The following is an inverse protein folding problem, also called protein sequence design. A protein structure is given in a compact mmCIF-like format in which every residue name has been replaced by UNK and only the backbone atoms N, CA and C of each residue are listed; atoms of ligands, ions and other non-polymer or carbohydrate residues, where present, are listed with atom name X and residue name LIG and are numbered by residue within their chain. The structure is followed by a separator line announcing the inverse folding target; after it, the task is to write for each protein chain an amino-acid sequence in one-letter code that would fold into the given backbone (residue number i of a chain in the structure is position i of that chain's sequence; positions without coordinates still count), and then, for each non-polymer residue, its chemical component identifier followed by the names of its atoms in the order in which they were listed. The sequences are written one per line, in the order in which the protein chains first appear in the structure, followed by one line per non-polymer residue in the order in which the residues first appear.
data_IF_113069926732
#
_entry.id   IF_113069926732
#
_cell.length_a   1.000
_cell.length_b   1.000
_cell.length_c   1.000
_cell.angle_alpha   90.00
_cell.angle_beta   90.00
_cell.angle_gamma   90.00
#
_symmetry.space_group_name_H-M   'P 1'
#
loop_
_entity.id
_entity.type
_entity.pdbx_description
1 polymer ?
#
# COMPACT_ATOMS: atom_id res chain seq x y z
N UNK A 1 17.94 14.54 24.22
CA UNK A 1 16.67 13.84 23.72
C UNK A 1 17.15 12.71 23.15
N UNK A 2 15.80 12.18 23.23
CA UNK A 2 15.55 10.69 22.11
C UNK A 2 14.56 11.41 21.31
N UNK A 3 14.53 11.38 19.82
CA UNK A 3 13.69 11.25 18.91
C UNK A 3 13.17 9.93 18.11
N UNK A 4 11.56 9.91 18.39
CA UNK A 4 11.24 8.47 17.47
C UNK A 4 10.64 8.92 16.83
N UNK A 5 11.19 8.36 15.44
CA UNK A 5 10.37 8.48 13.92
C UNK A 5 9.04 7.47 13.70
N UNK A 6 8.02 7.46 13.36
CA UNK A 6 7.07 6.98 13.10
C UNK A 6 6.53 7.40 12.40
N UNK A 7 5.58 6.48 11.85
CA UNK A 7 4.10 6.80 10.50
C UNK A 7 2.95 7.54 11.02
N UNK A 8 2.35 8.41 10.47
CA UNK A 8 1.00 8.79 10.89
C UNK A 8 -0.03 8.27 11.29
N UNK A 9 -1.02 9.12 11.63
CA UNK A 9 -2.04 8.10 12.34
C UNK A 9 -2.96 7.81 11.46
N UNK A 10 -3.65 6.87 11.56
CA UNK A 10 -4.91 5.99 10.02
C UNK A 10 -5.32 4.64 10.93
N UNK A 11 -6.37 4.71 10.04
CA UNK A 11 -7.14 2.77 9.93
C UNK A 11 -7.52 2.64 11.63
N UNK A 12 -8.04 3.98 12.36
CA UNK A 12 -8.14 4.19 14.11
C UNK A 12 -7.20 3.99 14.95
N UNK A 13 -5.90 3.73 14.52
CA UNK A 13 -5.18 4.00 15.48
C UNK A 13 -3.93 4.91 15.40
N UNK A 14 -3.07 5.33 16.67
CA UNK A 14 -2.06 6.71 16.27
C UNK A 14 -1.22 5.94 15.47
N UNK A 15 -0.88 5.35 14.86
CA UNK A 15 0.08 5.10 14.00
C UNK A 15 -0.33 4.04 13.14
N UNK A 16 -0.25 4.02 11.77
CA UNK A 16 -0.48 2.97 10.71
C UNK A 16 0.52 2.02 11.11
N UNK A 17 1.33 1.70 11.42
CA UNK A 17 2.31 0.81 11.66
C UNK A 17 2.33 -0.35 13.05
N UNK A 18 1.99 -1.52 13.39
CA UNK A 18 2.00 -2.13 14.44
C UNK A 18 3.35 -2.18 15.24
N UNK A 19 5.02 -1.89 15.13
CA UNK A 19 5.72 -2.08 15.26
C UNK A 19 6.02 -0.65 15.52
N UNK A 20 5.68 0.74 14.69
CA UNK A 20 5.60 1.97 15.19
C UNK A 20 4.63 2.21 16.20
N UNK A 21 3.44 1.32 16.66
CA UNK A 21 2.41 1.47 17.20
C UNK A 21 3.40 1.02 18.68
N UNK A 22 4.15 -0.29 18.85
CA UNK A 22 4.46 -0.92 19.86
C UNK A 22 5.85 0.25 20.48
N UNK A 23 6.60 0.92 19.76
CA UNK A 23 7.44 1.73 20.25
C UNK A 23 7.25 2.57 20.98
N UNK A 24 5.94 3.12 20.06
CA UNK A 24 5.78 4.59 20.81
C UNK A 24 5.15 4.22 22.30
N UNK A 25 4.01 3.51 22.25
CA UNK A 25 3.40 2.72 23.64
C UNK A 25 4.79 2.34 24.35
N UNK A 26 5.91 1.63 24.02
CA UNK A 26 6.62 1.49 25.06
C UNK A 26 7.82 2.83 25.64
N UNK A 27 7.96 3.76 24.47
CA UNK A 27 8.44 4.74 25.13
C UNK A 27 7.40 5.97 25.90
N UNK A 28 6.22 6.03 25.40
CA UNK A 28 5.03 6.78 26.57
C UNK A 28 5.37 6.20 28.40
N UNK A 29 5.43 4.85 27.86
CA UNK A 29 4.99 4.40 29.83
C UNK A 29 6.62 3.96 29.75
N UNK A 30 8.17 4.13 29.41
CA UNK A 30 9.40 4.02 29.89
C UNK A 30 10.36 5.51 29.76
N UNK A 31 9.79 6.24 29.27
CA UNK A 31 10.94 7.23 29.05
C UNK A 31 10.36 8.18 29.38
N UNK A 32 10.71 9.10 30.50
CA UNK A 32 10.32 10.59 30.55
C UNK A 32 10.15 11.56 29.45
N UNK A 33 8.81 11.95 29.49
CA UNK A 33 8.18 13.29 28.54
C UNK A 33 9.10 14.28 28.32
N UNK A 34 9.81 14.73 29.26
CA UNK A 34 10.78 15.42 28.88
C UNK A 34 12.46 15.28 27.97
N UNK A 35 12.32 13.82 28.18
CA UNK A 35 13.72 13.13 27.73
C UNK A 35 12.66 12.69 25.90
N UNK A 36 11.98 12.62 25.22
CA UNK A 36 11.47 12.36 24.09
C UNK A 36 10.89 12.77 23.68
N UNK A 37 10.85 13.29 22.15
CA UNK A 37 10.20 13.88 21.24
C UNK A 37 9.49 12.79 20.27
N UNK A 38 8.14 12.65 19.95
CA UNK A 38 7.89 11.78 18.33
C UNK A 38 7.93 12.88 17.54
N UNK A 39 8.59 11.83 16.32
CA UNK A 39 8.58 12.76 15.06
C UNK A 39 7.74 12.09 13.58
N UNK A 40 6.80 12.35 13.80
CA UNK A 40 5.50 11.86 12.47
C UNK A 40 6.37 12.01 11.09
N UNK A 41 6.94 10.82 10.48
CA UNK A 41 7.59 10.63 9.15
C UNK A 41 6.92 10.17 8.18
N UNK A 42 7.00 10.30 6.71
CA UNK A 42 7.07 9.39 5.50
C UNK A 42 8.25 8.64 5.21
N UNK A 43 9.10 9.37 5.64
CA UNK A 43 11.16 8.85 5.01
C UNK A 43 11.70 7.84 5.85
N UNK A 44 11.03 6.74 5.70
CA UNK A 44 11.96 5.80 5.82
C UNK A 44 13.41 5.30 5.71
N UNK A 45 13.93 6.12 4.70
CA UNK A 45 15.10 6.15 4.52
C UNK A 45 16.57 6.90 5.32
N UNK A 46 15.90 7.70 6.42
CA UNK A 46 16.29 8.02 7.36
C UNK A 46 17.11 6.78 8.35
N UNK A 47 16.27 6.19 8.42
CA UNK A 47 16.52 4.58 9.23
C UNK A 47 17.84 3.86 8.61
N UNK A 48 18.79 3.09 9.24
CA UNK A 48 19.70 2.09 8.46
C UNK A 48 19.00 1.08 8.20
N UNK A 49 17.66 0.79 8.94
CA UNK A 49 17.10 -0.59 7.99
C UNK A 49 16.34 -0.06 7.24
N UNK A 50 15.90 1.00 6.44
CA UNK A 50 14.90 1.84 5.59
C UNK A 50 13.82 1.53 6.15
N UNK A 51 13.28 1.41 7.10
CA UNK A 51 11.89 1.30 7.84
C UNK A 51 11.77 1.99 8.90
N UNK A 52 10.47 2.04 9.36
CA UNK A 52 10.14 2.73 10.66
C UNK A 52 9.76 1.75 11.88
N UNK A 53 9.29 1.18 12.65
CA UNK A 53 10.19 2.52 13.71
C UNK A 53 11.87 3.10 13.44
N UNK A 54 12.35 4.06 14.22
CA UNK A 54 14.26 4.42 14.16
C UNK A 54 13.83 5.45 14.99
N UNK A 55 14.83 5.32 16.37
CA UNK A 55 15.12 5.84 16.94
C UNK A 55 16.52 6.73 17.04
N UNK A 56 16.60 7.93 16.82
CA UNK A 56 17.93 8.42 17.10
C UNK A 56 18.25 8.91 18.56
N UNK A 57 19.17 9.33 19.08
CA UNK A 57 19.69 9.65 20.95
C UNK A 57 20.51 10.54 20.46
N UNK A 58 20.39 11.42 19.53
CA UNK A 58 21.58 12.99 19.23
C UNK A 58 23.14 12.29 18.20
N UNK A 59 23.35 11.20 18.36
CA UNK A 59 24.41 10.51 17.96
C UNK A 59 24.30 9.53 17.26
N UNK A 60 23.74 8.37 16.98
CA UNK A 60 23.30 7.41 16.88
C UNK A 60 21.96 6.85 16.35
N UNK A 61 21.83 6.44 15.24
CA UNK A 61 20.48 5.62 14.64
C UNK A 61 19.94 4.44 15.17
N UNK A 62 19.56 3.96 15.70
CA UNK A 62 18.90 2.65 15.81
C UNK A 62 17.39 2.48 14.83
N UNK A 63 17.73 1.51 14.06
CA UNK A 63 16.38 0.96 13.44
C UNK A 63 15.87 -0.66 13.78
N UNK A 64 14.26 -0.25 13.64
CA UNK A 64 13.87 -1.70 13.68
C UNK A 64 13.52 -1.51 15.17
N UNK A 65 11.79 -2.25 15.61
CA UNK A 65 11.53 -2.35 16.84
C UNK A 65 12.09 -3.09 17.58
N UNK A 66 12.47 -4.22 17.80
CA UNK A 66 13.92 -4.97 18.51
C UNK A 66 15.04 -4.43 19.43
N UNK A 67 16.14 -3.52 18.36
CA UNK A 67 16.99 -2.95 18.56
C UNK A 67 16.31 -1.53 19.16
N UNK A 68 15.26 -0.99 19.34
CA UNK A 68 14.92 -0.10 19.85
C UNK A 68 14.63 -0.15 21.48
N UNK A 69 14.00 -1.30 21.40
CA UNK A 69 13.34 -1.97 22.83
C UNK A 69 14.82 -2.14 23.66
N UNK A 70 15.81 -3.05 23.26
CA UNK A 70 17.15 -3.43 23.90
C UNK A 70 18.15 -2.15 23.63
N UNK A 71 17.94 -0.82 23.28
CA UNK A 71 18.69 0.43 23.06
C UNK A 71 18.16 0.50 24.22
N UNK A 72 16.78 1.04 24.50
CA UNK A 72 15.96 1.92 25.35
C UNK A 72 16.23 1.01 26.85
N UNK A 73 16.02 0.17 26.50
CA UNK A 73 16.84 -0.54 27.90
C UNK A 73 17.83 -0.94 28.83
N UNK A 74 19.01 -0.39 27.94
CA UNK A 74 20.53 -0.57 28.06
C UNK A 74 20.71 1.08 28.42
N UNK A 75 19.79 2.00 28.45
CA UNK A 75 20.11 3.32 28.39
C UNK A 75 19.45 3.52 30.39
N UNK A 76 18.42 2.12 31.14
CA UNK A 76 17.46 2.17 31.47
C UNK A 76 16.29 2.42 32.17
N UNK A 77 15.72 2.49 30.81
CA UNK A 77 14.26 2.64 30.28
C UNK A 77 13.59 1.20 29.79
N UNK A 78 13.90 0.73 31.48
CA UNK A 78 13.11 -0.70 31.24
C UNK A 78 11.80 -1.18 31.71
N UNK A 79 10.88 -1.27 31.42
CA UNK A 79 9.84 -1.96 31.85
C UNK A 79 9.64 -3.39 32.01
N UNK A 80 10.75 -3.97 32.14
CA UNK A 80 10.59 -5.22 32.48
C UNK A 80 11.77 -5.71 33.58
N UNK A 81 11.04 -6.42 34.43
CA UNK A 81 11.70 -7.20 35.40
C UNK A 81 11.14 -8.43 35.49
N UNK A 82 11.95 -9.58 34.77
CA UNK A 82 11.10 -10.86 34.88
C UNK A 82 12.21 -11.85 35.08
N UNK A 83 11.65 -12.95 35.98
CA UNK A 83 11.57 -14.21 35.96
C UNK A 83 12.80 -14.85 34.71
N UNK A 84 13.46 -16.25 35.04
CA UNK A 84 13.88 -16.74 34.00
C UNK A 84 12.51 -17.46 33.29
N UNK A 85 11.35 -17.65 33.78
CA UNK A 85 10.37 -18.65 32.97
C UNK A 85 9.30 -17.10 31.82
N UNK A 86 8.98 -16.11 32.87
CA UNK A 86 8.64 -14.81 32.33
C UNK A 86 9.83 -14.11 31.30
N UNK A 87 11.19 -14.77 31.30
CA UNK A 87 11.67 -14.31 29.98
C UNK A 87 11.53 -15.09 29.02
N UNK A 88 11.47 -16.62 29.56
CA UNK A 88 11.26 -17.71 28.22
C UNK A 88 9.20 -17.27 27.35
N UNK A 89 9.10 -17.19 28.18
CA UNK A 89 7.59 -16.90 27.69
C UNK A 89 7.11 -15.35 26.68
N UNK A 90 8.17 -14.33 27.12
CA UNK A 90 8.25 -13.20 26.51
C UNK A 90 8.76 -13.24 25.53
N UNK A 91 9.97 -13.97 25.09
CA UNK A 91 10.90 -14.39 24.01
C UNK A 91 10.08 -15.14 22.78
N UNK A 92 9.24 -16.11 23.47
CA UNK A 92 8.41 -17.18 22.13
C UNK A 92 7.15 -15.85 21.92
N UNK A 93 6.64 -15.74 22.94
CA UNK A 93 5.49 -14.94 22.40
C UNK A 93 5.70 -13.57 21.91
N UNK A 94 6.98 -12.45 21.85
CA UNK A 94 7.33 -11.69 20.82
C UNK A 94 7.62 -12.11 19.79
N UNK A 95 8.04 -13.81 19.42
CA UNK A 95 8.45 -14.11 18.18
C UNK A 95 7.36 -14.16 17.25
N UNK A 96 6.09 -14.95 18.43
CA UNK A 96 4.79 -15.16 17.61
C UNK A 96 3.71 -14.09 17.40
N UNK A 97 4.13 -12.76 17.67
CA UNK A 97 3.62 -11.56 17.59
C UNK A 97 4.02 -11.52 16.52
N UNK A 98 5.35 -10.75 16.29
CA UNK A 98 6.00 -10.66 14.99
C UNK A 98 5.87 -11.27 13.93
N UNK A 99 6.02 -12.51 14.42
CA UNK A 99 5.59 -13.73 13.20
C UNK A 99 4.10 -13.46 12.40
N UNK A 100 3.67 -14.73 13.51
CA UNK A 100 2.50 -15.50 13.00
C UNK A 100 1.35 -14.26 13.10
N UNK A 101 1.37 -13.60 13.91
CA UNK A 101 0.07 -12.19 14.22
C UNK A 101 0.25 -11.53 13.02
N UNK A 102 2.03 -10.75 13.05
CA UNK A 102 1.98 -9.79 11.67
C UNK A 102 1.38 -10.75 10.82
N UNK A 103 1.55 -11.71 10.22
CA UNK A 103 1.85 -12.53 9.38
C UNK A 103 -0.01 -12.63 8.94
N UNK A 104 -0.89 -12.69 9.73
CA UNK A 104 -2.44 -12.60 9.97
C UNK A 104 -2.95 -11.41 9.38
N UNK A 105 -2.02 -10.31 10.09
CA UNK A 105 -2.18 -8.69 9.84
C UNK A 105 -1.77 -8.05 8.08
N UNK A 106 -0.66 -8.74 7.59
CA UNK A 106 -0.27 -8.53 6.35
C UNK A 106 -1.32 -9.23 5.26
N UNK A 107 -1.52 -10.44 5.95
CA UNK A 107 -2.45 -11.09 4.94
C UNK A 107 -3.94 -10.49 4.81
N UNK A 108 -4.42 -9.71 6.19
CA UNK A 108 -5.78 -9.53 5.57
C UNK A 108 -5.97 -7.92 5.31
N UNK A 109 -4.86 -7.10 5.59
CA UNK A 109 -4.66 -6.18 5.16
C UNK A 109 -3.65 -5.55 3.51
N UNK A 110 -2.80 -6.39 3.25
CA UNK A 110 -2.31 -6.19 2.15
C UNK A 110 -2.48 -7.02 1.12
N UNK A 111 -2.86 -8.09 1.12
CA UNK A 111 -2.99 -9.51 0.35
C UNK A 111 -4.37 -9.92 -0.59
N UNK A 112 -5.37 -9.38 0.64
CA UNK A 112 -6.97 -9.47 0.71
C UNK A 112 -7.08 -7.85 -0.89
N UNK A 113 -7.59 -8.02 -1.86
CA UNK A 113 -7.63 -7.41 -2.79
C UNK A 113 -8.60 -6.12 -2.43
N UNK A 114 -10.12 -6.34 -2.32
CA UNK A 114 -10.88 -5.59 -1.64
C UNK A 114 -10.51 -4.61 -0.42
N UNK A 115 -9.73 -5.47 0.28
CA UNK A 115 -9.30 -4.46 1.70
C UNK A 115 -8.24 -3.61 1.44
N UNK A 116 -7.28 -3.97 0.37
CA UNK A 116 -6.48 -3.52 0.01
C UNK A 116 -6.80 -1.99 -0.50
N UNK A 117 -7.16 -2.37 -1.91
CA UNK A 117 -7.51 -1.46 -2.92
C UNK A 117 -8.69 -0.27 -2.25
N UNK A 118 -9.87 -0.70 -1.76
CA UNK A 118 -10.63 -0.04 -0.72
C UNK A 118 -10.32 0.75 0.35
N UNK A 119 -9.66 0.41 1.05
CA UNK A 119 -9.71 0.70 2.43
C UNK A 119 -7.99 0.90 3.07
N UNK A 120 -7.14 -0.12 2.67
CA UNK A 120 -5.81 0.09 3.25
C UNK A 120 -4.81 1.32 2.45
N UNK A 121 -4.92 0.94 0.66
CA UNK A 121 -4.35 2.02 -0.04
C UNK A 121 -4.56 3.03 0.45
N UNK A 122 -5.98 3.77 0.27
CA UNK A 122 -6.42 4.93 0.40
C UNK A 122 -6.11 5.62 1.65
N UNK A 123 -6.35 4.96 2.93
CA UNK A 123 -6.14 5.34 4.40
C UNK A 123 -4.11 5.08 4.23
N UNK A 124 -3.13 5.05 3.68
CA UNK A 124 -1.89 5.21 3.38
C UNK A 124 -1.55 6.06 2.51
N UNK A 125 -2.06 6.84 1.40
CA UNK A 125 -2.06 7.56 0.18
C UNK A 125 -2.78 8.90 1.32
N UNK A 126 -3.55 8.86 2.14
CA UNK A 126 -3.93 9.57 2.93
C UNK A 126 -2.97 10.26 3.89
N UNK A 127 -2.50 9.48 4.39
CA UNK A 127 -1.91 9.79 5.79
C UNK A 127 -0.35 10.32 5.02
N UNK A 128 0.24 10.27 4.00
CA UNK A 128 1.42 10.17 3.73
C UNK A 128 1.31 11.71 2.75
N UNK A 129 2.47 12.08 2.83
CA UNK A 129 2.70 13.52 1.63
C UNK A 129 3.40 12.41 0.40
N UNK A 130 3.13 13.63 -0.43
CA UNK A 130 3.87 13.46 -1.95
C UNK A 130 5.48 13.34 -1.57
N UNK A 131 6.24 11.98 -2.31
CA UNK A 131 5.44 11.63 -2.95
C UNK A 131 5.23 9.93 -2.33
N UNK A 132 5.25 10.06 -1.10
CA UNK A 132 4.95 8.53 -0.51
C UNK A 132 3.73 8.40 -0.53
N UNK A 133 2.48 8.89 -0.85
CA UNK A 133 1.73 8.35 -0.81
C UNK A 133 1.30 7.38 -2.15
N UNK A 134 1.82 7.60 -2.92
CA UNK A 134 2.08 7.11 -4.03
C UNK A 134 3.17 5.73 -3.89
N UNK A 135 3.89 5.77 -3.37
CA UNK A 135 5.32 4.60 -3.14
C UNK A 135 4.93 4.19 -2.56
N UNK A 136 4.99 4.49 -1.31
CA UNK A 136 5.05 3.57 0.17
C UNK A 136 3.85 2.18 -0.11
N UNK A 137 2.35 2.95 0.24
CA UNK A 137 1.62 1.55 -0.26
C UNK A 137 1.68 0.51 -1.27
N UNK A 138 2.54 0.70 -1.93
CA UNK A 138 2.94 -0.46 -2.92
C UNK A 138 4.18 -1.08 -2.56
N UNK A 139 5.06 -0.36 -2.39
CA UNK A 139 6.34 -1.14 -1.90
C UNK A 139 6.17 -2.09 -0.68
N UNK A 140 4.88 -1.31 0.44
CA UNK A 140 4.51 -2.33 1.53
C UNK A 140 3.76 -3.54 1.40
N UNK A 141 3.01 -3.37 -0.09
CA UNK A 141 2.57 -4.53 -0.53
C UNK A 141 3.41 -5.91 -1.03
N UNK A 142 3.96 -5.10 -1.56
CA UNK A 142 4.79 -5.71 -2.04
C UNK A 142 5.93 -6.83 -1.44
N UNK A 143 6.60 -6.10 -0.46
CA UNK A 143 6.90 -6.33 0.63
C UNK A 143 6.16 -7.30 1.74
N UNK A 144 5.04 -7.26 1.96
CA UNK A 144 4.03 -7.96 3.00
C UNK A 144 4.00 -9.49 2.00
N UNK A 145 3.53 -9.54 0.40
CA UNK A 145 3.73 -10.52 -0.56
C UNK A 145 4.80 -11.54 -0.37
N UNK A 146 6.00 -10.63 -0.52
CA UNK A 146 7.61 -11.48 -0.22
C UNK A 146 7.43 -11.98 0.83
N UNK A 147 7.16 -11.39 2.20
CA UNK A 147 7.37 -11.94 3.10
C UNK A 147 6.32 -13.57 3.73
N UNK A 148 5.51 -13.46 2.89
CA UNK A 148 3.93 -14.41 2.99
C UNK A 148 4.58 -15.23 2.09
N UNK A 149 5.19 -15.23 0.75
CA UNK A 149 5.90 -16.55 0.03
C UNK A 149 7.09 -17.05 0.94
N UNK A 150 7.52 -16.39 1.88
CA UNK A 150 8.45 -17.11 2.44
C UNK A 150 8.06 -17.91 3.82
N UNK A 151 7.23 -17.48 4.56
CA UNK A 151 6.58 -17.62 5.72
C UNK A 151 4.97 -18.79 5.97
N UNK A 152 4.19 -18.64 5.07
CA UNK A 152 3.23 -19.45 4.64
C UNK A 152 3.07 -19.78 3.25
N UNK A 153 4.04 -20.12 2.25
CA UNK A 153 4.14 -20.13 1.10
C UNK A 153 3.29 -19.73 0.01
N UNK A 154 2.66 -18.57 0.55
CA UNK A 154 1.70 -17.95 -0.22
C UNK A 154 2.14 -17.25 -1.59
N UNK A 155 2.04 -17.83 -2.52
CA UNK A 155 3.03 -17.41 -3.84
C UNK A 155 2.12 -15.70 -4.52
N UNK A 156 2.65 -14.64 -4.98
CA UNK A 156 2.22 -13.86 -6.10
C UNK A 156 1.23 -14.43 -6.78
N UNK A 157 1.32 -15.45 -7.66
CA UNK A 157 0.61 -16.25 -8.52
C UNK A 157 -1.09 -16.26 -7.91
N UNK A 158 -0.63 -16.93 -6.37
CA UNK A 158 -2.08 -17.39 -5.99
C UNK A 158 -3.23 -16.17 -5.46
N UNK A 159 -2.06 -14.84 -5.04
CA UNK A 159 -2.54 -13.97 -4.37
C UNK A 159 -3.25 -12.93 -5.79
N UNK A 160 -2.88 -13.13 -6.98
CA UNK A 160 -2.68 -12.06 -8.00
C UNK A 160 -4.33 -11.87 -9.04
N UNK A 161 -5.11 -12.45 -8.96
CA UNK A 161 -6.40 -12.48 -9.08
C UNK A 161 -6.42 -11.12 -8.92
N UNK A 162 -5.89 -10.04 -9.08
CA UNK A 162 -6.38 -8.92 -9.12
C UNK A 162 -7.38 -8.40 -10.30
N UNK A 163 -8.72 -8.15 -10.00
CA UNK A 163 -9.75 -8.18 -10.87
C UNK A 163 -9.54 -6.38 -11.48
N UNK A 164 -8.60 -5.89 -10.66
CA UNK A 164 -8.03 -4.60 -10.81
C UNK A 164 -7.05 -4.25 -12.05
N UNK A 165 -6.57 -5.41 -12.49
CA UNK A 165 -5.79 -5.63 -13.04
C UNK A 165 -5.99 -6.15 -15.02
N UNK A 166 -7.32 -6.31 -15.00
CA UNK A 166 -7.91 -6.84 -15.62
C UNK A 166 -7.99 -5.99 -17.23
N UNK A 167 -7.70 -5.78 -18.37
CA UNK A 167 -8.53 -4.70 -18.92
C UNK A 167 -9.55 -4.94 -19.12
N UNK A 168 -10.48 -3.35 -19.09
CA UNK A 168 -12.09 -3.15 -19.33
C UNK A 168 -12.55 -4.40 -20.29
N UNK A 169 -12.04 -4.50 -20.86
CA UNK A 169 -13.00 -5.32 -21.72
C UNK A 169 -12.91 -7.23 -21.62
N UNK A 170 -12.05 -7.51 -20.26
CA UNK A 170 -12.13 -8.68 -20.02
C UNK A 170 -12.98 -9.15 -18.68
N UNK A 171 -13.03 -7.79 -17.86
CA UNK A 171 -13.63 -7.81 -16.75
C UNK A 171 -15.23 -9.03 -16.72
N UNK A 172 -15.81 -8.85 -17.59
CA UNK A 172 -17.11 -9.68 -17.68
C UNK A 172 -17.11 -10.73 -18.53
N UNK A 173 -15.77 -11.18 -19.60
CA UNK A 173 -16.57 -12.57 -20.27
C UNK A 173 -15.64 -13.70 -19.53
N UNK A 174 -15.28 -13.79 -18.79
CA UNK A 174 -15.11 -15.10 -18.19
C UNK A 174 -15.80 -15.58 -16.81
N UNK A 175 -17.24 -15.95 -16.79
CA UNK A 175 -17.91 -16.53 -15.75
C UNK A 175 -16.88 -17.78 -14.33
N UNK A 176 -16.28 -18.19 -15.29
CA UNK A 176 -15.33 -19.38 -14.66
C UNK A 176 -14.23 -18.75 -14.23
N UNK A 177 -13.67 -18.00 -14.72
CA UNK A 177 -12.62 -16.97 -13.98
C UNK A 177 -13.30 -16.17 -12.67
N UNK A 178 -14.55 -15.81 -12.59
CA UNK A 178 -14.84 -15.64 -11.63
C UNK A 178 -15.08 -15.94 -10.42
N UNK A 179 -15.65 -17.35 -11.18
CA UNK A 179 -16.22 -18.69 -10.35
C UNK A 179 -14.87 -19.30 -9.22
N UNK A 180 -13.72 -19.33 -9.80
CA UNK A 180 -12.44 -20.01 -9.37
C UNK A 180 -11.86 -18.38 -8.65
N UNK A 181 -12.12 -17.41 -8.67
CA UNK A 181 -11.20 -16.29 -7.77
C UNK A 181 -12.31 -16.41 -6.75
N UNK A 182 -13.27 -16.46 -6.92
CA UNK A 182 -14.29 -16.40 -5.57
C UNK A 182 -14.06 -18.01 -4.49
N UNK A 183 -13.90 -19.18 -5.40
CA UNK A 183 -13.40 -20.21 -4.37
C UNK A 183 -12.06 -20.11 -4.13
N UNK A 184 -10.90 -19.33 -4.68
CA UNK A 184 -9.56 -19.09 -3.95
C UNK A 184 -9.87 -18.05 -2.83
N UNK A 185 -10.41 -17.18 -2.97
CA UNK A 185 -10.77 -16.15 -1.90
C UNK A 185 -11.71 -16.97 -0.78
N UNK A 186 -12.36 -17.91 -0.66
CA UNK A 186 -13.51 -18.03 0.08
C UNK A 186 -12.18 -19.77 0.88
N UNK A 187 -11.19 -19.96 -0.13
CA UNK A 187 -10.53 -21.19 0.74
C UNK A 187 -9.61 -20.21 1.46
N UNK A 188 -9.49 -18.84 0.80
CA UNK A 188 -7.99 -18.31 2.00
C UNK A 188 -8.54 -18.22 3.01
N UNK A 189 -9.58 -17.23 3.28
CA UNK A 189 -10.35 -16.90 4.22
C UNK A 189 -10.32 -17.96 5.31
N UNK A 190 -10.85 -19.47 4.76
CA UNK A 190 -10.88 -20.57 5.55
C UNK A 190 -9.31 -20.78 6.16
N UNK A 191 -8.28 -20.68 5.75
CA UNK A 191 -7.13 -20.94 5.76
C UNK A 191 -6.37 -19.74 7.04
N UNK A 192 -7.04 -18.43 6.54
CA UNK A 192 -6.60 -17.44 8.14
C UNK A 192 -7.29 -17.69 9.17
N UNK A 193 -8.80 -17.98 9.16
CA UNK A 193 -9.24 -18.10 10.07
C UNK A 193 -9.24 -19.65 10.68
N UNK A 194 -8.19 -20.84 10.35
CA UNK A 194 -7.80 -21.26 11.18
C UNK A 194 -6.47 -21.39 11.65
N UNK A 195 -5.55 -20.55 11.02
CA UNK A 195 -4.12 -19.96 11.55
C UNK A 195 -4.93 -19.24 12.57
N UNK A 196 -5.47 -18.23 12.54
CA UNK A 196 -5.81 -17.04 13.65
C UNK A 196 -6.29 -17.70 14.61
N UNK A 197 -7.20 -18.77 14.62
CA UNK A 197 -7.77 -19.59 16.12
C UNK A 197 -6.93 -20.06 16.51
N UNK A 198 -5.70 -20.89 15.59
CA UNK A 198 -4.52 -21.33 16.53
C UNK A 198 -3.83 -20.27 17.20
N UNK A 199 -3.28 -19.38 16.64
CA UNK A 199 -2.25 -17.98 16.90
C UNK A 199 -3.23 -17.36 18.24
N UNK A 200 -4.52 -17.20 18.65
CA UNK A 200 -5.24 -16.46 19.22
C UNK A 200 -5.16 -17.46 20.75
N UNK A 201 -5.85 -18.72 20.17
CA UNK A 201 -5.57 -19.83 21.48
C UNK A 201 -4.15 -19.79 22.17
N UNK A 202 -3.37 -19.86 21.26
CA UNK A 202 -1.65 -19.51 22.11
C UNK A 202 -1.56 -18.70 23.11
N UNK A 203 -1.97 -17.65 22.60
CA UNK A 203 -2.00 -16.30 22.92
C UNK A 203 -2.84 -16.03 24.32
N UNK A 204 -4.19 -16.42 24.20
CA UNK A 204 -5.06 -16.41 25.13
C UNK A 204 -4.15 -17.07 26.19
N UNK A 205 -4.42 -17.66 26.52
CA UNK A 205 -3.19 -18.91 27.35
C UNK A 205 -2.08 -18.14 28.22
N UNK A 206 -1.69 -16.97 27.77
CA UNK A 206 -1.23 -16.22 28.30
C UNK A 206 -1.58 -15.38 29.27
N UNK A 207 -2.87 -14.98 28.89
CA UNK A 207 -3.07 -14.02 29.65
C UNK A 207 -3.89 -14.52 30.99
N UNK A 208 -3.40 -13.98 32.07
CA UNK A 208 -3.89 -13.80 33.27
C UNK A 208 -4.80 -13.20 33.97
N UNK A 209 -5.55 -13.23 35.11
CA UNK A 209 -6.80 -12.74 35.85
C UNK A 209 -6.32 -11.35 36.27
N UNK A 210 -4.93 -10.99 35.94
CA UNK A 210 -4.44 -9.78 36.70
C UNK A 210 -4.88 -8.70 35.84
N UNK A 211 -4.51 -6.87 35.50
CA UNK A 211 -4.76 -6.01 35.15
C UNK A 211 -3.72 -6.14 33.83
N UNK A 212 -2.28 -6.30 33.74
CA UNK A 212 -1.29 -6.71 32.87
C UNK A 212 -1.26 -8.45 32.78
N UNK A 213 -0.28 -8.58 32.01
CA UNK A 213 0.17 -10.48 31.45
C UNK A 213 0.73 -10.68 32.86
N UNK A 214 1.80 -10.35 33.37
CA UNK A 214 2.47 -10.72 34.60
C UNK A 214 2.27 -9.79 35.44
N UNK A 215 0.93 -9.12 36.46
CA UNK A 215 0.58 -8.28 36.98
C UNK A 215 0.22 -6.88 37.25
N UNK A 216 0.24 -6.07 37.78
CA UNK A 216 -0.15 -5.07 38.04
C UNK A 216 0.24 -3.74 37.38
N UNK A 217 1.73 -4.20 36.63
CA UNK A 217 2.60 -2.89 36.17
C UNK A 217 2.57 -2.99 34.45
N UNK A 218 2.47 -2.53 33.27
CA UNK A 218 2.72 -2.96 32.17
C UNK A 218 4.13 -3.19 31.65
N UNK A 219 4.17 -4.38 30.91
CA UNK A 219 5.50 -4.75 30.81
C UNK A 219 5.59 -4.29 28.88
N UNK A 220 6.91 -4.69 28.15
CA UNK A 220 7.04 -4.33 27.02
C UNK A 220 6.21 -5.64 25.97
N UNK A 221 5.76 -7.11 26.47
CA UNK A 221 5.07 -7.62 26.33
C UNK A 221 3.81 -7.28 25.75
N UNK A 222 3.29 -6.79 27.06
CA UNK A 222 1.76 -5.96 26.98
C UNK A 222 2.15 -5.08 25.90
N UNK A 223 2.84 -4.02 25.72
CA UNK A 223 2.56 -3.18 24.52
C UNK A 223 2.88 -3.91 23.04
N UNK A 224 3.53 -4.78 22.85
CA UNK A 224 3.57 -5.66 21.92
C UNK A 224 2.06 -6.43 21.74
N UNK A 225 1.81 -6.59 22.20
CA UNK A 225 0.09 -7.46 22.39
C UNK A 225 -0.38 -6.25 22.00
N UNK A 226 -0.72 -5.30 22.64
CA UNK A 226 -1.77 -4.42 22.22
C UNK A 226 -1.40 -4.00 20.84
N UNK A 227 -0.25 -3.61 20.31
CA UNK A 227 0.30 -3.11 19.05
C UNK A 227 -0.09 -4.18 18.07
N UNK A 228 0.44 -5.32 18.21
CA UNK A 228 0.19 -6.12 17.04
C UNK A 228 -1.62 -6.11 16.86
N UNK A 229 -2.26 -6.70 17.96
CA UNK A 229 -3.68 -7.44 18.02
C UNK A 229 -4.82 -6.08 17.50
N UNK A 230 -4.38 -5.23 17.96
CA UNK A 230 -5.03 -3.55 18.24
C UNK A 230 -5.33 -3.32 16.74
N UNK A 231 -4.47 -3.95 15.59
CA UNK A 231 -5.10 -3.63 13.97
C UNK A 231 -5.86 -4.56 13.48
N UNK A 232 -5.60 -6.19 14.17
CA UNK A 232 -6.88 -7.10 13.86
C UNK A 232 -8.38 -6.68 15.00
N UNK A 233 -8.06 -6.31 15.85
CA UNK A 233 -9.48 -5.59 16.90
C UNK A 233 -9.76 -4.59 16.30
N UNK A 234 -9.72 -3.46 16.03
CA UNK A 234 -9.88 -2.15 16.51
C UNK A 234 -9.54 -1.37 15.09
N UNK A 235 -8.82 -1.83 13.92
CA UNK A 235 -8.99 -1.22 12.62
C UNK A 235 -10.41 -1.25 11.76
N UNK A 236 -10.07 0.51 11.62
CA UNK A 236 -11.69 0.65 11.18
C UNK A 236 -12.06 -0.18 10.14
N UNK A 237 -13.58 -0.60 9.67
CA UNK A 237 -14.21 -1.81 8.90
C UNK A 237 -13.37 -1.95 7.84
N UNK A 238 -13.20 -2.70 7.42
CA UNK A 238 -12.26 -3.54 6.50
C UNK A 238 -13.35 -4.19 5.34
N UNK A 239 -13.49 -3.72 4.07
CA UNK A 239 -14.71 -4.28 3.19
C UNK A 239 -15.15 -5.72 3.94
N UNK A 240 -13.75 -6.91 3.89
CA UNK A 240 -14.00 -8.47 4.41
C UNK A 240 -12.98 -7.97 5.60
N UNK A 241 -13.74 -8.10 7.07
CA UNK A 241 -12.98 -8.19 8.24
C UNK A 241 -12.99 -9.80 8.69
N UNK A 242 -12.29 -10.54 8.42
CA UNK A 242 -11.94 -12.07 8.86
C UNK A 242 -11.34 -12.25 10.49
N UNK A 243 -10.49 -11.17 10.50
CA UNK A 243 -9.40 -11.53 12.16
C UNK A 243 -10.35 -10.70 13.22
N UNK A 244 -11.29 -9.72 12.79
CA UNK A 244 -12.11 -9.23 14.03
C UNK A 244 -13.16 -10.14 14.65
N UNK A 245 -14.14 -10.71 14.05
CA UNK A 245 -14.96 -11.74 14.09
C UNK A 245 -14.21 -12.88 15.12
N UNK A 246 -12.94 -13.45 14.44
CA UNK A 246 -12.14 -14.49 14.24
C UNK A 246 -11.49 -14.44 16.19
N UNK A 247 -11.24 -13.45 16.68
CA UNK A 247 -10.53 -13.05 17.98
C UNK A 247 -11.89 -12.67 18.97
N UNK A 248 -12.81 -12.49 18.18
CA UNK A 248 -14.23 -12.26 19.40
C UNK A 248 -14.45 -13.54 19.30
N UNK A 249 -14.78 -14.19 18.93
CA UNK A 249 -15.69 -15.56 18.93
C UNK A 249 -14.39 -16.75 19.06
N UNK A 250 -13.54 -16.89 18.90
CA UNK A 250 -12.32 -17.78 19.16
C UNK A 250 -11.79 -17.71 20.41
N UNK A 251 -11.37 -16.32 20.87
CA UNK A 251 -10.72 -15.87 21.66
C UNK A 251 -11.02 -14.46 22.98
N UNK A 252 -12.01 -15.33 23.39
CA UNK A 252 -13.14 -13.72 23.71
C UNK A 252 -12.18 -12.83 25.12
N UNK A 253 -11.59 -13.76 25.18
CA UNK A 253 -10.73 -13.19 27.14
C UNK A 253 -9.56 -12.03 26.28
N UNK A 254 -8.68 -12.24 25.25
CA UNK A 254 -7.73 -11.77 24.47
C UNK A 254 -8.79 -10.33 24.07
N UNK A 255 -9.37 -10.59 23.18
CA UNK A 255 -10.03 -9.52 22.96
C UNK A 255 -10.90 -8.59 24.42
N UNK A 256 -11.20 -9.12 25.53
CA UNK A 256 -12.05 -8.30 26.47
C UNK A 256 -10.24 -7.42 26.99
N UNK A 257 -9.39 -8.48 27.26
CA UNK A 257 -7.67 -7.42 27.70
C UNK A 257 -7.30 -6.70 26.76
N UNK A 258 -7.65 -6.42 25.49
CA UNK A 258 -7.18 -5.47 24.52
C UNK A 258 -7.91 -4.10 24.43
N UNK A 259 -9.45 -4.78 24.78
CA UNK A 259 -10.21 -3.62 25.56
C UNK A 259 -9.72 -2.77 26.50
N UNK A 260 -10.02 -3.28 27.86
CA UNK A 260 -9.63 -3.04 28.91
C UNK A 260 -8.19 -2.20 29.00
N UNK A 261 -6.87 -2.61 28.07
CA UNK A 261 -5.97 -2.20 27.65
C UNK A 261 -6.13 -0.52 26.66
N UNK A 262 -6.93 -0.96 26.15
CA UNK A 262 -7.11 0.54 24.92
C UNK A 262 -7.84 1.68 26.08
N UNK A 263 -9.14 0.89 26.76
CA UNK A 263 -9.54 2.15 27.72
C UNK A 263 -8.43 2.77 28.89
N UNK A 264 -7.53 1.37 29.36
CA UNK A 264 -6.36 2.00 30.25
C UNK A 264 -5.77 3.18 29.67
N UNK A 265 -5.05 3.17 28.58
CA UNK A 265 -4.43 3.66 27.83
C UNK A 265 -4.39 4.93 26.79
N UNK A 266 -6.04 4.99 26.24
CA UNK A 266 -6.14 6.00 24.94
C UNK A 266 -7.68 6.17 25.94
N UNK A 267 -7.68 6.11 26.88
CA UNK A 267 -9.09 6.86 27.58
C UNK A 267 -9.15 8.57 27.44
N UNK A 268 -9.66 9.43 27.57
CA UNK A 268 -9.74 10.47 27.37
C UNK A 268 -8.96 11.58 28.59
N UNK A 269 -9.18 10.92 29.63
CA UNK A 269 -9.10 11.11 31.29
C UNK A 269 -7.02 10.57 31.55
N UNK A 270 -6.85 9.62 30.74
CA UNK A 270 -5.20 8.60 30.98
C UNK A 270 -4.95 8.50 29.69
N UNK A 271 -4.59 9.12 28.63
CA UNK A 271 -3.97 9.09 27.82
C UNK A 271 -2.52 9.40 27.67
N UNK A 272 -2.06 8.06 27.35
CA UNK A 272 -0.27 7.99 27.72
C UNK A 272 -0.07 8.80 26.67
N UNK A 273 -0.54 9.27 25.50
CA UNK A 273 0.14 10.29 24.21
C UNK A 273 0.03 11.62 24.47
N UNK A 274 -0.89 11.71 25.09
CA UNK A 274 -1.59 13.42 25.30
C UNK A 274 -0.51 14.05 25.98
N UNK A 275 0.57 13.65 26.85
CA UNK A 275 1.82 14.51 27.15
C UNK A 275 3.26 14.32 26.36
N UNK A 276 2.97 13.44 25.44
CA UNK A 276 4.16 13.46 24.65
C UNK A 276 4.21 14.77 23.44
N UNK A 277 5.24 15.03 23.04
CA UNK A 277 5.44 16.25 21.86
C UNK A 277 5.69 15.32 20.84
N UNK A 278 4.53 15.26 20.13
CA UNK A 278 4.32 15.07 18.79
C UNK A 278 4.47 15.92 17.38
N UNK A 279 5.15 15.60 16.81
CA UNK A 279 5.71 17.03 15.95
C UNK A 279 5.48 15.71 14.27
N UNK A 280 5.17 16.74 13.60
CA UNK A 280 5.54 16.41 12.03
C UNK A 280 6.87 17.09 11.84
N UNK A 281 7.64 15.69 11.01
CA UNK A 281 8.47 16.16 10.57
C UNK A 281 9.03 17.04 8.66
N UNK A 282 9.61 18.09 9.35
CA UNK A 282 9.79 18.60 8.16
C UNK A 282 10.12 18.01 7.01
N UNK A 283 9.71 18.02 5.26
CA UNK A 283 10.49 17.17 4.65
C UNK A 283 11.04 18.50 3.71
N UNK A 284 12.42 18.21 3.20
CA UNK A 284 13.26 18.89 2.03
C UNK A 284 12.59 18.82 1.13
N UNK A 285 12.22 19.48 0.06
CA UNK A 285 12.27 19.44 -1.32
C UNK A 285 13.31 18.78 -2.04
N UNK A 286 14.38 18.75 -2.25
CA UNK A 286 15.53 18.23 -2.79
C UNK A 286 15.11 16.67 -2.72
N UNK A 287 14.60 16.19 -1.12
CA UNK A 287 15.01 14.90 -0.94
C UNK A 287 13.48 14.39 -1.38
N UNK A 288 12.58 14.95 -1.70
CA UNK A 288 11.54 14.70 -2.22
C UNK A 288 11.31 14.36 -3.73
N UNK A 289 12.28 15.54 -4.44
CA UNK A 289 12.73 15.70 -5.25
C UNK A 289 13.81 14.30 -5.75
N UNK A 290 14.46 13.82 -4.96
CA UNK A 290 15.37 12.79 -5.08
C UNK A 290 15.03 11.76 -5.16
N UNK A 291 14.07 11.36 -4.33
CA UNK A 291 13.31 10.49 -4.07
C UNK A 291 12.03 9.59 -5.31
N UNK A 292 11.25 10.96 -5.67
CA UNK A 292 10.73 10.84 -6.82
C UNK A 292 11.43 10.63 -7.75
N UNK A 293 12.85 11.41 -8.27
CA UNK A 293 13.63 11.08 -9.57
C UNK A 293 14.17 9.47 -9.30
N UNK A 294 14.85 8.89 -8.26
CA UNK A 294 15.21 7.39 -8.21
C UNK A 294 13.87 6.86 -8.49
N UNK A 295 12.64 6.52 -8.06
CA UNK A 295 11.51 6.15 -8.40
C UNK A 295 11.15 6.40 -10.66
N UNK A 296 11.22 7.02 -10.56
CA UNK A 296 10.96 7.42 -12.07
C UNK A 296 12.15 6.65 -13.24
N UNK A 297 13.27 6.96 -12.43
CA UNK A 297 14.41 6.20 -13.30
C UNK A 297 14.46 4.78 -13.31
N UNK A 298 14.54 4.32 -11.61
CA UNK A 298 14.51 2.97 -11.84
C UNK A 298 12.86 2.32 -12.41
N UNK A 299 11.98 2.53 -12.33
CA UNK A 299 11.01 2.61 -13.24
C UNK A 299 11.13 2.22 -14.60
N UNK A 300 11.68 3.81 -15.41
CA UNK A 300 12.29 3.72 -16.32
C UNK A 300 13.23 2.40 -17.02
N UNK A 301 13.96 2.52 -16.03
CA UNK A 301 15.49 1.07 -16.26
C UNK A 301 14.50 -0.15 -16.51
N UNK A 302 13.39 -0.34 -15.83
CA UNK A 302 12.78 -1.80 -15.87
C UNK A 302 11.95 -1.69 -17.11
N UNK A 303 11.00 -0.73 -17.42
CA UNK A 303 10.42 -0.68 -18.91
C UNK A 303 11.41 -0.60 -19.65
N UNK A 304 12.78 -0.08 -20.22
CA UNK A 304 14.42 -0.38 -21.06
C UNK A 304 14.40 -1.98 -20.94
N UNK A 305 14.40 -2.80 -20.03
CA UNK A 305 14.35 -3.81 -20.27
C UNK A 305 13.27 -4.59 -20.52
N UNK A 306 12.20 -4.40 -20.02
CA UNK A 306 11.19 -5.27 -20.70
C UNK A 306 11.05 -5.17 -22.35
N UNK A 307 11.32 -3.72 -22.67
CA UNK A 307 11.05 -3.32 -23.83
C UNK A 307 12.55 -4.56 -24.85
N UNK A 308 13.62 -4.12 -24.59
CA UNK A 308 14.50 -4.75 -24.81
C UNK A 308 14.45 -6.26 -24.87
N UNK A 309 13.48 -7.01 -24.42
CA UNK A 309 13.26 -8.49 -24.48
C UNK A 309 12.22 -8.86 -26.14
N UNK A 310 11.86 -7.52 -26.31
CA UNK A 310 10.64 -7.09 -27.68
C UNK A 310 11.32 -6.91 -28.78
N UNK A 311 11.90 -7.35 -29.55
CA UNK A 311 12.28 -6.74 -30.39
C UNK A 311 11.29 -6.18 -31.25
N UNK A 312 11.46 -4.03 -30.83
CA UNK A 312 10.15 -3.66 -31.87
C UNK A 312 11.40 -3.26 -33.40
N UNK A 313 10.48 -3.08 -34.30
CA UNK A 313 10.86 -3.17 -35.77
C UNK A 313 10.91 -1.58 -36.27
N UNK A 314 12.06 -1.43 -36.76
CA UNK A 314 12.58 -0.20 -36.88
C UNK A 314 11.57 1.04 -37.36
N UNK A 315 10.75 0.78 -38.19
CA UNK A 315 9.35 1.72 -38.54
C UNK A 315 9.07 2.52 -37.31
N UNK A 316 8.80 1.40 -36.19
CA UNK A 316 7.67 1.64 -34.94
C UNK A 316 8.73 2.57 -34.07
N UNK A 317 9.84 2.53 -33.98
CA UNK A 317 10.80 3.04 -33.17
C UNK A 317 10.55 4.93 -33.63
N UNK A 318 10.65 5.22 -34.89
CA UNK A 318 10.81 6.52 -35.65
C UNK A 318 9.15 7.43 -35.21
N UNK A 319 7.70 6.41 -34.85
CA UNK A 319 6.89 6.77 -34.60
C UNK A 319 6.66 6.91 -33.37
N UNK A 320 7.47 6.09 -32.03
CA UNK A 320 7.66 6.63 -30.56
C UNK A 320 8.46 7.47 -30.26
N UNK A 321 9.16 7.98 -31.68
CA UNK A 321 10.21 8.90 -30.73
C UNK A 321 9.76 10.73 -31.35
N UNK A 322 8.55 10.13 -32.68
CA UNK A 322 8.00 11.45 -32.79
C UNK A 322 6.90 11.84 -32.00
N UNK A 323 5.93 11.06 -31.60
CA UNK A 323 5.04 10.87 -30.42
C UNK A 323 5.75 11.49 -29.08
N UNK A 324 6.61 10.78 -28.87
CA UNK A 324 7.11 11.12 -27.55
C UNK A 324 7.71 12.38 -27.30
N UNK A 325 8.31 13.03 -28.28
CA UNK A 325 8.70 14.38 -28.36
C UNK A 325 7.06 15.41 -28.68
N UNK A 326 6.21 14.87 -29.27
CA UNK A 326 5.38 16.16 -29.38
C UNK A 326 4.37 15.86 -27.86
N UNK A 327 4.42 14.61 -27.19
CA UNK A 327 4.21 14.48 -25.26
C UNK A 327 5.02 15.67 -24.85
N UNK A 328 6.10 15.51 -24.54
CA UNK A 328 7.47 16.46 -24.11
C UNK A 328 7.46 17.74 -24.00
N UNK A 329 6.97 18.20 -25.51
CA UNK A 329 7.01 20.02 -26.16
C UNK A 329 5.54 20.17 -25.84
N UNK A 330 4.55 19.53 -25.03
CA UNK A 330 3.03 19.72 -24.92
C UNK A 330 3.57 19.91 -23.09
N UNK A 331 3.77 19.05 -22.56
CA UNK A 331 4.13 18.96 -21.39
C UNK A 331 4.99 20.21 -20.92
N UNK A 332 6.27 20.46 -21.45
CA UNK A 332 7.24 21.31 -21.27
C UNK A 332 6.51 22.59 -21.39
N UNK A 333 5.45 23.04 -22.49
CA UNK A 333 4.87 23.97 -22.91
C UNK A 333 3.59 24.73 -21.85
N UNK A 334 3.17 23.58 -21.22
CA UNK A 334 2.39 23.65 -20.09
C UNK A 334 3.30 24.37 -18.83
N UNK A 335 4.33 23.55 -18.52
CA UNK A 335 5.07 23.91 -17.44
C UNK A 335 5.50 25.00 -17.52
N UNK A 336 6.04 25.40 -18.34
CA UNK A 336 6.43 26.74 -18.91
C UNK A 336 5.30 28.11 -18.88
N UNK A 337 4.68 27.66 -19.18
CA UNK A 337 3.11 28.63 -19.22
C UNK A 337 2.31 28.89 -17.88
N UNK A 338 2.51 27.68 -16.89
CA UNK A 338 2.41 27.90 -15.49
C UNK A 338 3.17 28.89 -14.71
N UNK A 339 4.12 28.77 -15.21
CA UNK A 339 5.62 29.12 -14.23
C UNK A 339 5.63 30.95 -15.13
N UNK A 340 5.29 31.30 -16.12
CA UNK A 340 5.21 32.78 -16.69
C UNK A 340 3.95 33.49 -16.51
N UNK A 341 2.88 32.87 -15.87
CA UNK A 341 2.14 33.40 -15.50
C UNK A 341 1.84 33.67 -14.35
N UNK A 342 2.91 33.21 -13.16
CA UNK A 342 2.84 33.10 -11.98
C UNK A 342 2.09 32.61 -11.00
N UNK A 343 1.47 31.39 -11.70
CA UNK A 343 -0.17 30.74 -10.67
C UNK A 343 0.52 30.41 -9.54
N UNK A 344 1.75 30.19 -9.54
CA UNK A 344 2.48 29.95 -8.50
C UNK A 344 3.14 30.69 -7.81
N UNK A 345 2.74 31.16 -6.60
CA UNK A 345 3.79 32.82 -5.92
C UNK A 345 4.51 31.47 -4.91
N UNK A 346 6.19 31.46 -5.69
CA UNK A 346 6.88 30.84 -5.24
C UNK A 346 8.03 32.06 -4.49
N UNK A 347 7.19 31.94 -3.18
CA UNK A 347 7.96 33.15 -1.50
C UNK A 347 9.60 32.57 -2.05
N UNK A 348 10.51 32.87 -2.90
CA UNK A 348 11.85 33.03 -2.38
C UNK A 348 11.85 34.14 -1.77
N UNK A 349 12.49 33.89 -0.29
CA UNK A 349 13.26 35.29 0.37
C UNK A 349 14.22 35.65 -1.02
N UNK A 350 14.26 36.79 -0.85
CA UNK A 350 15.01 37.91 -2.00
C UNK A 350 16.72 38.03 -0.89
N UNK A 351 17.59 37.23 -0.94
CA UNK A 351 18.77 37.74 -0.54
C UNK A 351 19.17 38.39 -1.93
N UNK A 352 19.18 39.89 -2.04
CA UNK A 352 19.45 40.32 -3.05
C UNK A 352 21.72 40.83 -2.87
N UNK A 353 21.86 39.71 -4.40
CA UNK A 353 22.79 39.78 -4.57
C UNK A 353 23.02 40.15 -6.17
N UNK A 354 23.14 41.20 -6.73
CA UNK A 354 23.44 41.64 -8.43
C UNK A 354 24.97 40.33 -8.86
N UNK A 355 24.46 40.26 -10.16
CA UNK A 355 25.47 39.84 -10.95
C UNK A 355 25.21 40.13 -12.21
N UNK A 356 26.54 41.41 -12.56
CA UNK A 356 27.13 42.29 -13.61
C UNK A 356 27.11 41.14 -14.83
N UNK A 357 26.39 41.15 -16.10
CA UNK A 357 26.36 41.58 -17.11
C UNK A 357 27.87 40.48 -17.82
N UNK A 358 28.21 39.48 -18.27
CA UNK A 358 29.47 39.01 -18.74
C UNK A 358 28.42 38.87 -20.42
N UNK A 359 28.88 40.10 -20.97
CA UNK A 359 28.35 39.74 -22.68
C UNK A 359 29.44 39.48 -23.27
N UNK A 360 29.06 38.75 -25.00
CA UNK A 360 30.12 38.48 -25.84
C UNK A 360 31.19 36.70 -25.73
N UNK A 361 30.19 35.87 -26.53
CA UNK A 361 30.74 35.16 -27.32
C UNK A 361 30.43 34.59 -28.21
N UNK A 362 29.81 35.00 -29.99
CA UNK A 362 29.22 34.80 -30.73
C UNK A 362 30.51 33.26 -31.51
N UNK A 363 30.11 31.66 -31.37
CA UNK A 363 30.92 31.84 -32.68
C UNK A 363 29.70 30.92 -33.80
N UNK A 364 30.01 31.77 -34.92
CA UNK A 364 29.37 31.21 -36.72
C UNK A 364 29.76 29.76 -36.46
N UNK A 365 28.58 28.94 -36.54
CA UNK A 365 28.39 27.35 -37.23
C UNK A 365 28.05 27.69 -38.98
N UNK A 366 28.65 27.76 -39.62
CA UNK A 366 28.23 27.77 -41.21
C UNK A 366 27.03 26.18 -41.50
N UNK A 367 25.98 27.41 -42.84
CA UNK A 367 25.17 26.94 -42.67
C UNK A 367 25.43 26.14 -44.15
N UNK A 368 24.81 25.06 -44.10
CA UNK A 368 24.46 23.86 -45.37
C UNK A 368 23.30 24.17 -45.48
N UNK A 369 23.27 24.00 -46.91
CA UNK A 369 22.34 24.63 -47.40
C UNK A 369 21.20 23.31 -47.93
N UNK A 370 19.77 23.01 -47.36
CA UNK A 370 18.85 22.06 -47.47
C UNK A 370 17.73 22.76 -48.87
N UNK A 371 17.88 22.33 -49.92
CA UNK A 371 16.49 22.94 -50.76
C UNK A 371 15.54 22.22 -50.41
N UNK A 372 14.55 23.30 -49.15
CA UNK A 372 13.75 23.00 -49.08
C UNK A 372 12.25 23.39 -50.38
N UNK A 373 11.52 22.40 -51.28
CA UNK A 373 10.73 23.22 -52.07
C UNK A 373 9.39 23.21 -51.70
N UNK A 374 8.99 24.32 -51.48
CA UNK A 374 7.89 25.13 -51.54
C UNK A 374 6.40 23.84 -51.86
N UNK A 375 5.55 24.79 -50.42
CA UNK A 375 4.35 25.20 -50.61
C UNK A 375 3.24 24.26 -51.18
N UNK A 376 2.59 23.44 -50.68
CA UNK A 376 1.05 23.65 -50.74
C UNK A 376 -0.22 23.82 -49.52
N UNK A 377 -0.42 25.05 -49.24
CA UNK A 377 -1.46 24.94 -48.08
C UNK A 377 -2.80 24.67 -48.73
N UNK A 378 -3.68 23.96 -47.73
CA UNK A 378 -4.83 24.44 -47.61
C UNK A 378 -5.64 23.90 -46.14
N UNK A 379 -5.87 25.04 -45.20
CA UNK A 379 -6.97 25.99 -44.82
C UNK A 379 -8.13 24.78 -44.36
N UNK A 380 -8.08 24.66 -43.12
CA UNK A 380 -9.28 24.79 -42.34
C UNK A 380 -10.63 24.59 -42.62
N UNK A 381 -11.46 23.93 -42.16
CA UNK A 381 -12.89 23.89 -41.74
C UNK A 381 -12.88 23.58 -40.45
N UNK A 382 -13.51 23.82 -39.85
CA UNK A 382 -13.72 23.96 -38.50
C UNK A 382 -15.65 24.01 -38.23
N UNK A 383 -16.35 23.27 -37.92
CA UNK A 383 -17.72 23.02 -37.21
C UNK A 383 -17.84 22.23 -36.67
N UNK A 384 -18.45 22.80 -35.23
CA UNK A 384 -18.61 21.99 -34.31
C UNK A 384 -20.40 21.53 -34.48
N UNK A 385 -20.55 20.37 -33.71
CA UNK A 385 -21.42 19.89 -33.00
C UNK A 385 -21.78 19.26 -32.11
N UNK A 386 -21.58 20.01 -30.91
CA UNK A 386 -21.97 19.64 -30.02
C UNK A 386 -23.48 18.46 -29.59
N UNK A 387 -23.10 17.27 -29.69
CA UNK A 387 -24.97 17.05 -29.25
C UNK A 387 -24.91 16.09 -27.93
N UNK A 388 -24.93 16.74 -26.94
CA UNK A 388 -25.50 15.79 -25.71
C UNK A 388 -26.42 14.74 -25.49
N UNK A 389 -26.18 13.35 -25.67
CA UNK A 389 -26.61 12.22 -24.70
C UNK A 389 -26.80 11.55 -24.06
N UNK A 390 -27.97 11.60 -22.91
CA UNK A 390 -27.74 11.23 -21.79
C UNK A 390 -27.75 9.84 -21.48
N UNK A 391 -27.12 9.44 -20.35
CA UNK A 391 -26.92 7.92 -19.67
C UNK A 391 -28.19 7.65 -19.84
N UNK A 392 -28.06 6.15 -20.02
CA UNK A 392 -29.34 5.16 -20.10
C UNK A 392 -29.43 4.88 -18.27
N UNK A 393 -30.38 4.94 -17.73
CA UNK A 393 -30.58 4.10 -16.22
C UNK A 393 -30.37 2.79 -16.16
N UNK A 394 -30.05 2.55 -15.02
CA UNK A 394 -29.68 0.88 -14.57
C UNK A 394 -30.97 0.04 -13.96
N UNK A 395 -31.38 -0.62 -15.23
CA UNK A 395 -32.03 -1.74 -14.39
C UNK A 395 -31.75 -2.69 -13.62
N UNK A 396 -32.88 -2.51 -12.41
CA UNK A 396 -31.94 -3.70 -11.78
C UNK A 396 -32.60 -5.39 -12.05
N UNK A 397 -31.76 -5.95 -12.53
CA UNK A 397 -32.51 -7.03 -12.66
C UNK A 397 -31.66 -8.47 -11.47
N UNK A 398 -33.03 -8.79 -10.63
CA UNK A 398 -32.60 -9.79 -9.72
C UNK A 398 -31.83 -10.87 -9.92
N UNK A 399 -30.38 -11.08 -9.01
CA UNK A 399 -29.65 -11.84 -8.11
C UNK A 399 -30.66 -13.26 -8.31
N UNK A 400 -30.15 -13.98 -8.76
CA UNK A 400 -30.69 -15.45 -9.34
C UNK A 400 -29.64 -16.18 -7.85
N UNK A 401 -30.23 -16.32 -7.12
CA UNK A 401 -30.10 -17.35 -5.72
C UNK A 401 -29.54 -18.38 -6.47
N UNK A 402 -28.52 -18.73 -6.50
CA UNK A 402 -27.32 -20.20 -6.21
C UNK A 402 -27.09 -20.93 -5.66
N UNK A 403 -28.11 -21.31 -4.78
CA UNK A 403 -27.73 -22.37 -3.72
C UNK A 403 -26.29 -23.16 -4.07
N UNK A 404 -25.56 -22.58 -3.41
CA UNK A 404 -24.20 -23.01 -3.10
C UNK A 404 -24.00 -24.34 -1.98
N UNK A 405 -23.89 -25.07 -2.38
CA UNK A 405 -23.58 -26.35 -1.21
C UNK A 405 -22.18 -26.27 -0.64
N UNK A 406 -22.15 -26.30 0.28
CA UNK A 406 -20.73 -26.13 0.98
C UNK A 406 -20.23 -27.29 1.09
N UNK A 407 -18.93 -26.84 0.23
CA UNK A 407 -17.76 -28.14 0.50
C UNK A 407 -17.09 -27.99 1.45
N UNK A 408 -16.71 -29.28 1.88
CA UNK A 408 -16.03 -29.85 3.07
C UNK A 408 -14.73 -29.35 3.35
N UNK A 409 -14.14 -28.89 4.38
CA UNK A 409 -13.31 -27.81 4.98
C UNK A 409 -11.88 -29.12 4.40
N UNK A 410 -11.91 -30.57 4.58
CA UNK A 410 -10.92 -31.35 3.52
C UNK A 410 -10.52 -30.88 2.27
N UNK A 411 -11.51 -30.91 1.73
CA UNK A 411 -11.64 -30.42 -0.25
C UNK A 411 -10.79 -29.11 -0.35
N UNK A 412 -11.13 -28.19 0.76
CA UNK A 412 -10.73 -27.10 0.17
C UNK A 412 -9.07 -26.82 0.34
N UNK A 413 -8.79 -28.11 1.85
CA UNK A 413 -7.57 -28.31 2.01
C UNK A 413 -6.68 -28.55 1.42
N UNK A 414 -7.07 -29.45 0.27
CA UNK A 414 -5.77 -30.39 -0.94
C UNK A 414 -5.78 -30.02 -1.42
N UNK A 415 -7.27 -29.41 -2.35
CA UNK A 415 -6.82 -28.73 -3.76
C UNK A 415 -5.66 -28.09 -4.23
N UNK A 416 -4.81 -27.50 -3.26
CA UNK A 416 -3.96 -26.92 -3.71
C UNK A 416 -2.14 -27.80 -3.86
N UNK A 417 -2.37 -29.08 -3.51
CA UNK A 417 -1.46 -30.41 -4.19
C UNK A 417 -1.72 -31.03 -5.07
N UNK A 418 -2.89 -30.96 -6.47
CA UNK A 418 -2.77 -31.74 -7.61
C UNK A 418 -1.91 -30.62 -8.27
N UNK A 419 -0.52 -31.42 -8.60
CA UNK A 419 0.52 -30.98 -9.40
C UNK A 419 -0.30 -30.76 -10.86
N UNK A 420 -0.11 -28.85 -10.94
CA UNK A 420 -0.91 -28.82 -12.22
C UNK A 420 -0.23 -28.94 -13.35
N UNK A 421 -0.04 -30.86 -14.17
CA UNK A 421 0.09 -31.13 -15.33
C UNK A 421 -0.13 -30.06 -15.94
N UNK A 422 0.69 -29.16 -16.28
CA UNK A 422 0.53 -27.74 -17.49
C UNK A 422 0.36 -29.02 -18.87
N UNK A 423 -0.77 -28.78 -19.25
CA UNK A 423 -1.32 -29.24 -20.72
C UNK A 423 -1.61 -28.25 -21.14
N UNK A 424 -0.17 -27.34 -22.26
CA UNK A 424 -0.01 -26.49 -23.23
C UNK A 424 -1.16 -27.04 -23.88
N UNK A 425 -2.40 -26.27 -23.92
CA UNK A 425 -3.41 -26.28 -24.94
C UNK A 425 -3.29 -24.92 -25.55
N UNK A 426 -2.42 -25.10 -26.44
CA UNK A 426 -1.95 -23.61 -27.38
C UNK A 426 -3.18 -23.45 -27.97
N UNK A 427 -3.98 -22.72 -27.53
CA UNK A 427 -5.41 -22.10 -28.30
C UNK A 427 -4.80 -21.36 -29.30
N UNK A 428 -4.56 -21.48 -30.55
CA UNK A 428 -4.56 -20.72 -31.41
C UNK A 428 -5.50 -20.09 -31.77
N UNK A 429 -5.43 -18.68 -31.66
CA UNK A 429 -6.18 -17.52 -32.24
C UNK A 429 -5.97 -17.55 -33.79
N UNK A 430 -7.00 -18.29 -34.35
CA UNK A 430 -7.10 -17.92 -36.14
C UNK A 430 -7.98 -16.53 -36.22
N UNK A 431 -6.89 -15.22 -36.00
CA UNK A 431 -7.49 -13.75 -36.40
C UNK A 431 -7.81 -14.02 -38.20
N UNK A 432 -8.98 -14.75 -38.14
CA UNK A 432 -9.60 -14.23 -39.72
C UNK A 432 -10.81 -14.67 -39.43
N UNK A 433 -11.35 -13.44 -39.46
CA UNK A 433 -13.13 -13.13 -39.48
C UNK A 433 -13.33 -11.70 -38.95
N UNK A 434 -12.60 -10.70 -39.80
CA UNK A 434 -12.97 -9.08 -39.74
C UNK A 434 -14.24 -9.32 -40.77
N UNK A 435 -15.82 -10.07 -39.97
CA UNK A 435 -16.96 -9.63 -40.40
C UNK A 435 -17.36 -8.10 -40.66
N UNK A 436 -17.22 -7.47 -41.32
CA UNK A 436 -17.28 -6.17 -41.17
C UNK A 436 -19.28 -6.02 -41.02
N UNK A 437 -19.77 -5.58 -39.98
CA UNK A 437 -21.00 -5.30 -39.53
C UNK A 437 -21.97 -4.21 -40.39
N UNK A 438 -22.39 -4.90 -41.02
CA UNK A 438 -23.28 -3.60 -42.10
C UNK A 438 -24.32 -3.34 -41.19
N UNK A 439 -24.15 -2.07 -40.67
CA UNK A 439 -25.21 -1.34 -39.95
C UNK A 439 -26.61 -1.25 -40.74
N UNK A 440 -27.13 -2.19 -41.53
CA UNK A 440 -28.64 -1.53 -42.17
C UNK A 440 -29.86 -2.50 -41.83
N UNK A 441 -29.80 -3.82 -41.08
CA UNK A 441 -31.01 -3.98 -40.08
C UNK A 441 -31.65 -3.69 -39.24
N UNK A 442 -31.89 -2.62 -39.27
CA UNK A 442 -32.23 -1.91 -37.82
C UNK A 442 -34.13 -1.13 -37.69
N UNK A 443 -34.43 -1.88 -38.93
CA UNK A 443 -35.53 -1.00 -39.33
C UNK A 443 -37.11 -2.21 -38.99
N UNK A 444 -37.10 -3.28 -38.45
CA UNK A 444 -38.29 -3.80 -38.70
C UNK A 444 -39.11 -4.42 -37.53
N UNK A 445 -38.22 -3.96 -36.53
CA UNK A 445 -38.81 -4.13 -35.05
C UNK A 445 -40.36 -2.99 -34.39
N UNK A 446 -40.62 -2.87 -35.34
CA UNK A 446 -41.86 -2.06 -34.72
C UNK A 446 -42.97 -2.61 -35.67
N UNK A 447 -43.28 -4.41 -35.04
CA UNK A 447 -45.02 -4.43 -34.98
C UNK A 447 -45.46 -5.89 -34.49
N UNK A 448 -45.64 -6.02 -32.87
CA UNK A 448 -46.07 -6.52 -31.78
C UNK A 448 -46.66 -6.03 -31.01
N UNK A 449 -47.34 -4.65 -30.47
CA UNK A 449 -48.39 -4.99 -29.11
C UNK A 449 -49.56 -4.96 -29.64
N UNK A 450 -50.01 -6.60 -29.66
CA UNK A 450 -51.26 -6.59 -28.99
C UNK A 450 -51.50 -6.13 -27.71
#
# INVERSE_FOLDING_TARGET
MLQLFIYSPGLGQPTMDPGCLAALIYCALAVPKDEIEILRTANSGMSPTHKLPALWDGHVWIGSLKNILIYLKQKGYNLDNFDAKQLANVMAFTSLLEGSVNDLWLLEAFVNEENFVEAIRPAWSKALKFPHNYLTPNALQRQAKERLAQTLGIRDEEVSYEASRMPISHKWTNATRHRQALLRTQARRIRISSLARQVYGSLESLISDSKFIFGEKPTSLDCLFYAYLSFHAFTNELPQATLRPCLQFNSPKLYAYLKSLRETWFSDDSNILSPLSIKVQPENLLTIARLAWNNVTAKANDTRKSITKFSVPPERKLLWARNGFFIFASAFSFVWFVISNGIVVIETEDDEASFEEVDDAKESIQEKEIDETTESKATHDSSETSSSKELPKEEEKESSSFDLQPLSAQDLLFSGFAEDEIMDEEFGYDDDDDEEFDLDDLDDLEEEIV
#
